data_IF_875913199790
#
_entry.id   IF_875913199790
#
_cell.length_a   1.000
_cell.length_b   1.000
_cell.length_c   1.000
_cell.angle_alpha   90.00
_cell.angle_beta   90.00
_cell.angle_gamma   90.00
#
_symmetry.space_group_name_H-M   'P 1'
#
loop_
_entity.id
_entity.type
_entity.pdbx_description
1 polymer ?
#
# COMPACT_ATOMS: atom_id res chain seq x y z
N UNK A 1 -29.77 -3.78 -27.34
CA UNK A 1 -29.39 -4.16 -25.75
C UNK A 1 -27.56 -3.93 -26.33
N UNK A 2 -27.04 -3.17 -25.79
CA UNK A 2 -25.58 -3.05 -25.20
C UNK A 2 -25.08 -4.48 -24.54
N UNK A 3 -24.96 -5.38 -25.02
CA UNK A 3 -24.11 -6.58 -24.05
C UNK A 3 -22.75 -5.44 -23.51
N UNK A 4 -22.73 -5.41 -22.04
CA UNK A 4 -21.97 -5.66 -21.19
C UNK A 4 -20.93 -6.25 -20.70
N UNK A 5 -20.13 -6.79 -21.87
CA UNK A 5 -19.15 -7.73 -21.66
C UNK A 5 -18.13 -7.23 -20.35
N UNK A 6 -18.49 -8.07 -18.98
CA UNK A 6 -17.40 -7.76 -17.98
C UNK A 6 -15.88 -7.94 -18.52
N UNK A 7 -14.97 -6.67 -18.08
CA UNK A 7 -13.13 -6.99 -18.81
C UNK A 7 -12.77 -7.77 -18.44
N UNK A 8 -12.70 -8.80 -18.95
CA UNK A 8 -11.54 -9.94 -18.56
C UNK A 8 -10.33 -9.35 -17.91
N UNK A 9 -10.31 -10.01 -16.29
CA UNK A 9 -9.19 -10.05 -15.54
C UNK A 9 -7.86 -10.21 -16.22
N UNK A 10 -6.88 -9.04 -16.55
CA UNK A 10 -5.38 -9.20 -16.97
C UNK A 10 -4.43 -10.07 -15.78
N UNK A 11 -4.12 -11.11 -15.64
CA UNK A 11 -2.64 -11.14 -14.66
C UNK A 11 -1.72 -10.73 -15.43
N UNK A 12 -1.22 -10.32 -14.46
CA UNK A 12 0.50 -9.89 -14.48
C UNK A 12 1.43 -10.50 -13.67
N UNK A 13 2.62 -11.23 -14.07
CA UNK A 13 3.62 -11.53 -13.60
C UNK A 13 4.49 -10.28 -13.13
N UNK A 14 4.88 -10.00 -11.74
CA UNK A 14 5.82 -8.91 -11.49
C UNK A 14 6.71 -9.08 -10.48
N UNK A 15 6.77 -10.59 -9.96
CA UNK A 15 8.36 -10.59 -9.13
C UNK A 15 7.85 -12.11 -8.90
N UNK A 16 8.90 -12.87 -8.49
CA UNK A 16 9.15 -13.99 -7.50
C UNK A 16 8.86 -13.50 -5.59
N UNK A 17 8.69 -14.68 -5.18
CA UNK A 17 8.41 -14.48 -3.37
C UNK A 17 9.57 -13.62 -2.70
N UNK A 18 10.54 -14.47 -3.25
CA UNK A 18 12.21 -13.97 -3.33
C UNK A 18 13.02 -12.94 -3.05
N UNK A 19 12.24 -11.91 -4.46
CA UNK A 19 12.51 -10.86 -4.54
C UNK A 19 11.91 -9.40 -3.72
N UNK A 20 10.47 -9.91 -2.90
CA UNK A 20 10.28 -9.09 -2.01
C UNK A 20 10.03 -9.68 -0.88
N UNK A 21 10.70 -9.98 0.24
CA UNK A 21 10.82 -10.27 1.74
C UNK A 21 10.42 -9.97 2.66
N UNK A 22 9.66 -10.08 3.78
CA UNK A 22 8.51 -9.88 5.00
C UNK A 22 9.14 -8.34 5.10
N UNK A 23 8.19 -7.55 4.94
CA UNK A 23 8.80 -5.94 5.45
C UNK A 23 8.66 -4.91 4.52
N UNK A 24 8.61 -5.82 3.40
CA UNK A 24 9.87 -5.23 2.15
C UNK A 24 8.45 -4.60 1.29
N UNK A 25 8.43 -4.13 -0.23
CA UNK A 25 8.15 -3.58 -0.85
C UNK A 25 8.91 -3.36 -2.61
N UNK A 26 8.46 -3.68 -3.45
CA UNK A 26 8.26 -3.05 -4.54
C UNK A 26 7.36 -2.54 -5.69
N UNK A 27 8.29 -1.78 -6.34
CA UNK A 27 7.43 -0.98 -7.27
C UNK A 27 7.65 -1.55 -8.45
N UNK A 28 6.16 -1.67 -9.23
CA UNK A 28 6.02 -2.06 -10.77
C UNK A 28 5.21 -1.52 -11.48
N UNK A 29 5.40 -0.86 -13.20
CA UNK A 29 4.84 -0.61 -14.20
C UNK A 29 4.11 -1.40 -14.44
N UNK A 30 2.58 -1.35 -14.23
CA UNK A 30 1.50 -2.58 -16.01
C UNK A 30 0.97 -1.42 -16.46
N UNK A 31 1.38 -0.91 -17.85
CA UNK A 31 0.96 -0.26 -18.57
C UNK A 31 1.12 1.15 -17.74
N UNK A 32 0.11 2.01 -18.07
CA UNK A 32 0.10 3.36 -17.43
C UNK A 32 0.09 3.83 -15.85
N UNK A 33 0.08 2.42 -14.85
CA UNK A 33 -0.10 2.29 -13.20
C UNK A 33 1.30 1.77 -12.90
N UNK A 34 1.62 2.77 -11.92
CA UNK A 34 2.52 1.67 -10.99
C UNK A 34 1.38 1.75 -9.76
N UNK A 35 1.88 0.11 -8.83
CA UNK A 35 1.56 -0.28 -8.29
C UNK A 35 2.72 -0.71 -7.60
N UNK A 36 2.29 -0.09 -6.21
CA UNK A 36 3.28 -1.31 -4.62
C UNK A 36 2.42 -2.49 -4.06
N UNK A 37 3.86 -3.69 -3.94
CA UNK A 37 3.56 -4.97 -4.08
C UNK A 37 4.36 -4.75 -2.52
N UNK A 38 3.21 -5.23 -1.25
CA UNK A 38 3.84 -4.71 -0.08
C UNK A 38 3.90 -6.75 0.57
N UNK A 39 5.21 -6.76 1.25
CA UNK A 39 5.01 -7.84 1.68
C UNK A 39 4.74 -7.95 3.18
N UNK A 40 3.62 -8.43 3.93
CA UNK A 40 3.31 -7.97 5.38
C UNK A 40 3.45 -9.68 6.02
N UNK A 41 4.04 -9.85 6.99
CA UNK A 41 4.39 -10.95 7.49
C UNK A 41 4.09 -12.35 6.57
N UNK A 42 4.49 -11.94 5.08
CA UNK A 42 4.60 -13.22 4.15
C UNK A 42 3.18 -13.56 3.82
N UNK A 43 2.48 -12.34 4.02
CA UNK A 43 1.34 -11.94 2.85
C UNK A 43 1.45 -10.80 1.84
N UNK A 44 0.87 -11.10 0.92
CA UNK A 44 1.01 -9.95 -0.12
C UNK A 44 0.05 -9.13 -0.34
N UNK A 45 0.21 -7.87 -0.35
CA UNK A 45 -0.91 -6.41 -0.39
C UNK A 45 -0.67 -5.72 -1.47
N UNK A 46 -0.99 -5.17 -2.22
CA UNK A 46 -1.01 -4.18 -3.34
C UNK A 46 -1.97 -2.82 -3.30
N UNK A 47 -0.95 -1.62 -3.67
CA UNK A 47 -1.58 -0.18 -3.86
C UNK A 47 -1.27 0.35 -4.76
N UNK A 48 -2.17 1.06 -5.33
CA UNK A 48 -1.53 2.35 -6.46
C UNK A 48 -0.44 3.10 -5.70
N UNK A 49 0.67 2.97 -6.70
CA UNK A 49 1.44 4.50 -6.32
C UNK A 49 1.16 5.88 -6.61
N UNK A 50 -0.09 6.04 -6.38
CA UNK A 50 -0.92 7.50 -6.15
C UNK A 50 -1.58 7.66 -4.99
N UNK A 51 -1.17 8.47 -4.41
CA UNK A 51 -1.76 9.58 -3.43
C UNK A 51 -3.39 9.99 -3.67
N UNK A 52 -4.52 9.73 -3.29
CA UNK A 52 -5.57 10.55 -3.52
C UNK A 52 -5.40 11.66 -3.58
N UNK A 53 -5.11 12.38 -2.23
CA UNK A 53 -5.27 13.82 -2.07
C UNK A 53 -4.63 14.98 -3.21
N UNK A 54 -3.04 14.31 -3.53
CA UNK A 54 -2.50 15.34 -4.79
C UNK A 54 -1.50 14.65 -6.00
N UNK A 55 -1.53 13.59 -5.78
CA UNK A 55 -0.84 12.46 -6.56
C UNK A 55 0.19 11.83 -6.17
N UNK A 56 0.62 12.18 -5.19
CA UNK A 56 2.49 11.76 -4.41
C UNK A 56 2.50 10.61 -4.79
N UNK A 57 3.72 9.97 -5.30
CA UNK A 57 4.09 8.55 -4.89
C UNK A 57 3.89 7.78 -3.87
N UNK A 58 2.79 7.11 -3.44
CA UNK A 58 2.22 6.71 -1.77
C UNK A 58 3.16 5.69 -1.56
N UNK A 59 3.75 4.76 -2.53
CA UNK A 59 4.00 3.72 -2.42
C UNK A 59 5.84 3.78 -2.08
N UNK A 60 5.83 5.25 -2.41
CA UNK A 60 7.49 5.66 -2.02
C UNK A 60 7.43 6.49 -0.65
N UNK A 61 6.50 6.17 -0.11
CA UNK A 61 6.25 6.94 1.19
C UNK A 61 6.64 6.15 2.67
N UNK A 62 6.60 6.85 3.49
CA UNK A 62 7.27 5.37 5.06
C UNK A 62 6.51 4.58 5.23
N UNK A 63 6.74 3.66 5.33
CA UNK A 63 6.47 2.31 5.52
C UNK A 63 6.40 2.06 6.88
N UNK A 64 5.41 1.88 8.05
CA UNK A 64 5.77 1.94 9.54
C UNK A 64 4.49 1.23 10.33
N UNK A 65 4.75 0.74 11.69
CA UNK A 65 3.46 0.46 12.40
C UNK A 65 2.81 1.55 13.03
N UNK A 66 1.64 1.00 12.81
CA UNK A 66 0.17 2.07 13.71
C UNK A 66 0.67 2.40 14.82
N UNK A 67 0.84 3.73 14.96
CA UNK A 67 0.95 4.48 16.37
C UNK A 67 -0.54 4.80 16.52
N UNK A 68 -0.65 4.31 18.00
CA UNK A 68 -1.93 4.72 18.73
C UNK A 68 -1.68 5.48 19.69
N UNK A 69 -2.53 6.18 20.46
CA UNK A 69 -2.34 6.73 21.87
C UNK A 69 -3.84 6.28 22.70
N UNK A 70 -3.43 5.82 24.29
CA UNK A 70 -4.56 5.57 25.29
C UNK A 70 -4.39 6.84 26.08
N UNK A 71 -3.80 7.93 26.05
CA UNK A 71 -3.23 9.08 26.62
C UNK A 71 -2.40 9.90 26.80
N UNK A 72 -1.68 11.14 27.47
CA UNK A 72 -1.03 11.79 27.13
C UNK A 72 0.23 11.23 27.75
N UNK A 73 1.06 11.00 26.65
CA UNK A 73 2.78 10.17 26.96
C UNK A 73 2.27 9.30 26.98
N UNK A 74 1.15 8.65 26.79
CA UNK A 74 1.17 6.83 26.35
C UNK A 74 0.99 6.83 24.62
N UNK A 75 1.81 6.11 24.20
CA UNK A 75 2.29 6.07 22.72
C UNK A 75 2.48 4.62 22.75
N UNK A 76 1.69 3.42 21.82
CA UNK A 76 1.78 2.24 21.48
C UNK A 76 2.09 2.15 20.08
N UNK A 77 3.00 0.94 19.93
CA UNK A 77 3.13 1.01 18.22
C UNK A 77 2.43 -0.29 18.14
N UNK A 78 1.70 -0.57 17.13
CA UNK A 78 1.08 -1.92 16.51
C UNK A 78 1.17 -2.21 15.30
N UNK A 79 0.84 -3.46 14.87
CA UNK A 79 0.46 -3.76 13.12
C UNK A 79 2.16 -3.02 12.54
N UNK A 80 3.04 -3.80 13.04
CA UNK A 80 3.85 -3.31 12.22
C UNK A 80 4.35 -3.38 10.82
N UNK A 81 5.05 -2.28 9.83
CA UNK A 81 4.50 -2.65 8.78
C UNK A 81 3.61 -2.12 8.28
N UNK A 82 2.61 -2.09 8.31
CA UNK A 82 0.93 -2.44 8.15
C UNK A 82 0.32 -0.57 7.40
N UNK A 83 1.07 -0.11 7.67
CA UNK A 83 0.96 1.84 7.57
C UNK A 83 1.99 2.15 6.30
N UNK A 84 1.19 3.08 5.45
CA UNK A 84 2.27 3.33 4.69
C UNK A 84 1.65 4.95 4.54
N UNK A 85 2.75 5.95 4.97
CA UNK A 85 2.79 7.48 4.96
C UNK A 85 2.65 8.00 3.73
N UNK A 86 2.07 8.69 3.45
CA UNK A 86 2.74 9.46 2.08
C UNK A 86 3.69 10.76 2.05
N UNK A 87 4.41 10.65 1.23
CA UNK A 87 5.78 11.63 1.41
C UNK A 87 5.36 12.99 1.41
N UNK A 88 4.44 13.54 0.76
CA UNK A 88 3.85 15.55 0.79
C UNK A 88 3.12 15.47 2.13
N UNK A 89 2.00 15.25 2.59
CA UNK A 89 1.08 15.97 3.56
C UNK A 89 1.28 14.49 4.62
N UNK A 90 1.85 13.48 4.84
CA UNK A 90 2.09 12.40 5.95
C UNK A 90 0.51 11.91 5.92
N UNK A 91 -0.34 12.22 5.39
CA UNK A 91 -2.07 11.35 5.37
C UNK A 91 -1.15 9.83 5.05
N UNK A 92 -2.10 9.07 5.87
CA UNK A 92 -1.83 7.54 6.02
C UNK A 92 -2.38 6.50 5.63
N UNK A 93 -2.29 5.52 5.47
CA UNK A 93 -3.22 4.12 4.54
C UNK A 93 -2.77 2.71 5.41
N UNK A 94 -3.94 2.54 5.57
CA UNK A 94 -3.72 0.87 5.36
C UNK A 94 -3.46 0.13 4.16
N UNK A 95 -2.08 -0.54 4.57
CA UNK A 95 -1.26 -1.21 3.53
C UNK A 95 -2.56 -2.43 2.91
N UNK A 96 -3.58 -3.08 3.66
CA UNK A 96 -4.21 -4.20 3.72
C UNK A 96 -5.28 -3.91 2.84
N UNK A 97 -6.21 -2.80 3.14
CA UNK A 97 -6.99 -2.34 2.78
C UNK A 97 -7.02 -0.72 2.09
N UNK A 98 -6.26 -0.39 1.85
CA UNK A 98 -6.13 1.16 0.99
C UNK A 98 -6.71 2.05 1.36
N UNK A 99 -7.78 1.86 2.53
CA UNK A 99 -8.58 3.10 3.68
C UNK A 99 -7.56 3.77 4.49
N UNK A 100 -7.72 5.53 3.91
CA UNK A 100 -7.08 6.02 4.66
C UNK A 100 -7.01 6.21 6.32
N UNK A 101 -6.59 6.45 7.32
CA UNK A 101 -6.44 6.53 8.54
C UNK A 101 -6.59 7.72 8.69
N UNK A 102 -8.13 8.03 9.56
CA UNK A 102 -8.73 9.19 10.42
C UNK A 102 -7.78 9.86 11.06
#
# INVERSE_FOLDING_TARGET
>A
MASTKTPKQQRHVVATADEIGPGQRKIVTIGRREIGIFNIDGAYFALRNVCPHKGAPLCKGLQRPLITSSGVSQVAYQRENEIIKCPWHLWEFDIKTGRALD
#
